data_IF_982164253610
#
_entry.id   IF_982164253610
#
_cell.length_a   1.000
_cell.length_b   1.000
_cell.length_c   1.000
_cell.angle_alpha   90.00
_cell.angle_beta   90.00
_cell.angle_gamma   90.00
#
_symmetry.space_group_name_H-M   'P 1'
#
loop_
_entity.id
_entity.type
_entity.pdbx_description
1 polymer ?
#
# COMPACT_ATOMS: atom_id res chain seq x y z
N UNK A 1 -98.26 -52.41 -10.02
CA UNK A 1 -98.30 -51.83 -10.85
C UNK A 1 -97.76 -50.79 -10.42
N UNK A 2 -96.17 -50.24 -10.91
CA UNK A 2 -95.81 -48.73 -10.64
C UNK A 2 -96.79 -47.98 -12.01
N UNK A 3 -97.27 -46.82 -11.05
CA UNK A 3 -97.79 -46.03 -11.97
C UNK A 3 -97.41 -44.66 -12.57
N UNK A 4 -97.16 -44.71 -13.77
CA UNK A 4 -96.27 -43.81 -14.76
C UNK A 4 -96.84 -42.42 -15.12
N UNK A 5 -95.73 -41.39 -14.28
CA UNK A 5 -96.54 -40.29 -14.52
C UNK A 5 -96.61 -39.86 -15.93
N UNK A 6 -97.77 -39.15 -16.72
CA UNK A 6 -97.84 -38.48 -18.01
C UNK A 6 -96.25 -37.30 -17.87
N UNK A 7 -95.65 -36.56 -19.00
CA UNK A 7 -94.46 -35.83 -18.97
C UNK A 7 -95.46 -34.44 -18.41
N UNK A 8 -96.35 -34.25 -19.18
CA UNK A 8 -97.65 -33.00 -18.83
C UNK A 8 -97.89 -32.97 -17.56
N UNK A 9 -97.90 -34.38 -16.61
CA UNK A 9 -98.43 -34.15 -15.25
C UNK A 9 -97.37 -33.69 -14.83
N UNK A 10 -96.23 -34.28 -14.77
CA UNK A 10 -94.92 -33.91 -14.16
C UNK A 10 -94.69 -32.17 -14.44
N UNK A 11 -94.63 -31.88 -15.44
CA UNK A 11 -94.48 -30.10 -15.95
C UNK A 11 -95.26 -29.21 -15.02
N UNK A 12 -97.00 -30.22 -14.96
CA UNK A 12 -97.63 -29.11 -14.05
C UNK A 12 -97.37 -29.50 -12.38
N UNK A 13 -97.08 -30.41 -12.21
CA UNK A 13 -96.48 -30.79 -10.64
C UNK A 13 -95.07 -29.62 -10.66
N UNK A 14 -94.19 -30.00 -11.24
CA UNK A 14 -93.28 -28.77 -11.43
C UNK A 14 -93.34 -27.27 -11.07
N UNK A 15 -93.99 -26.87 -11.81
CA UNK A 15 -94.59 -25.68 -12.34
C UNK A 15 -95.88 -24.97 -11.02
N UNK A 16 -96.68 -26.15 -10.19
CA UNK A 16 -96.86 -25.54 -8.85
C UNK A 16 -96.40 -25.45 -7.94
N UNK A 17 -95.21 -26.29 -7.81
CA UNK A 17 -94.12 -26.32 -6.96
C UNK A 17 -93.09 -24.71 -7.33
N UNK A 18 -93.04 -24.39 -8.30
CA UNK A 18 -92.12 -23.13 -8.52
C UNK A 18 -92.80 -21.56 -8.42
N UNK A 19 -94.90 -22.58 -8.71
CA UNK A 19 -95.89 -21.24 -8.20
C UNK A 19 -95.79 -20.64 -6.71
N UNK A 20 -95.86 -21.95 -6.05
CA UNK A 20 -95.78 -21.59 -4.79
C UNK A 20 -94.62 -22.26 -3.84
N UNK A 21 -93.54 -22.09 -4.11
CA UNK A 21 -92.61 -21.91 -3.65
C UNK A 21 -92.23 -19.71 -3.28
N UNK A 22 -92.31 -20.09 -1.77
CA UNK A 22 -92.35 -18.35 -1.32
C UNK A 22 -90.53 -17.90 -1.65
N UNK A 23 -89.53 -18.37 -2.17
CA UNK A 23 -88.22 -17.97 -2.02
C UNK A 23 -88.06 -18.16 -3.90
N UNK A 24 -89.14 -18.31 -4.86
CA UNK A 24 -88.98 -18.08 -6.34
C UNK A 24 -89.98 -17.15 -6.72
N UNK A 25 -91.12 -16.21 -5.83
CA UNK A 25 -91.56 -15.82 -5.75
C UNK A 25 -90.86 -13.95 -5.84
N UNK A 26 -89.78 -13.94 -5.13
CA UNK A 26 -89.15 -12.64 -5.33
C UNK A 26 -87.67 -13.24 -5.50
N UNK A 27 -87.37 -12.92 -6.67
CA UNK A 27 -85.74 -13.84 -6.71
C UNK A 27 -84.94 -12.37 -6.94
N UNK A 28 -83.63 -12.16 -7.04
CA UNK A 28 -82.76 -11.15 -6.61
C UNK A 28 -81.83 -12.15 -7.47
N UNK A 29 -81.54 -11.30 -9.10
CA UNK A 29 -80.34 -12.06 -9.72
C UNK A 29 -79.12 -11.14 -10.47
N UNK A 30 -78.22 -11.40 -10.36
CA UNK A 30 -76.91 -10.61 -10.96
C UNK A 30 -76.57 -11.25 -12.43
N UNK A 31 -77.22 -10.67 -13.48
CA UNK A 31 -76.09 -11.45 -14.66
C UNK A 31 -75.80 -10.45 -15.90
N UNK A 32 -75.39 -10.95 -16.60
CA UNK A 32 -75.11 -9.90 -17.93
C UNK A 32 -76.15 -9.94 -19.20
N UNK A 33 -76.80 -8.70 -19.63
CA UNK A 33 -77.22 -8.79 -20.51
C UNK A 33 -77.12 -9.84 -21.88
N UNK A 34 -77.68 -10.88 -22.57
CA UNK A 34 -77.11 -11.33 -23.69
C UNK A 34 -78.10 -11.80 -24.92
N UNK A 35 -78.11 -11.27 -26.42
CA UNK A 35 -79.25 -11.74 -26.90
C UNK A 35 -80.36 -10.58 -26.62
N UNK A 36 -80.03 -9.12 -26.61
CA UNK A 36 -80.71 -8.07 -26.45
C UNK A 36 -81.38 -7.80 -27.73
N UNK A 37 -82.14 -7.34 -28.19
CA UNK A 37 -83.04 -6.73 -29.24
C UNK A 37 -84.26 -6.00 -28.94
N UNK A 38 -83.92 -4.51 -29.12
CA UNK A 38 -85.36 -3.77 -28.99
C UNK A 38 -86.41 -4.05 -29.53
N UNK A 39 -87.42 -4.60 -29.02
CA UNK A 39 -89.01 -4.48 -29.47
C UNK A 39 -89.94 -3.14 -29.00
N UNK A 40 -90.99 -3.07 -29.95
CA UNK A 40 -92.05 -1.90 -29.64
C UNK A 40 -92.65 -2.27 -28.20
N UNK A 41 -92.85 -3.62 -27.98
CA UNK A 41 -93.57 -3.81 -26.76
C UNK A 41 -92.82 -4.80 -25.60
N UNK A 42 -92.84 -5.70 -25.01
CA UNK A 42 -92.29 -6.82 -24.36
C UNK A 42 -90.82 -7.15 -24.55
N UNK A 43 -89.93 -7.11 -23.79
CA UNK A 43 -88.32 -7.17 -23.90
C UNK A 43 -87.95 -8.54 -23.38
N UNK A 44 -87.67 -9.21 -24.41
CA UNK A 44 -87.37 -10.90 -24.14
C UNK A 44 -85.83 -10.78 -24.42
N UNK A 45 -84.82 -11.32 -23.29
CA UNK A 45 -83.49 -11.25 -23.56
C UNK A 45 -82.52 -12.22 -22.50
N UNK A 46 -81.45 -12.56 -22.32
CA UNK A 46 -80.95 -13.84 -21.61
C UNK A 46 -80.08 -12.71 -20.67
N UNK A 47 -80.57 -13.10 -19.44
CA UNK A 47 -79.25 -13.02 -18.50
C UNK A 47 -78.28 -14.39 -18.16
N UNK A 48 -77.49 -14.00 -18.82
CA UNK A 48 -75.78 -14.78 -18.56
C UNK A 48 -74.78 -14.25 -17.24
N UNK A 49 -74.40 -15.62 -16.52
CA UNK A 49 -73.28 -15.84 -15.77
C UNK A 49 -72.23 -16.77 -16.20
N UNK A 50 -70.93 -16.48 -16.09
CA UNK A 50 -70.03 -18.07 -16.18
C UNK A 50 -70.35 -19.12 -16.48
N UNK A 51 -71.69 -19.43 -15.91
CA UNK A 51 -71.63 -21.09 -16.07
C UNK A 51 -73.08 -21.42 -16.01
N UNK A 52 -74.20 -20.34 -16.19
CA UNK A 52 -75.94 -20.65 -16.22
C UNK A 52 -75.91 -18.98 -17.42
N UNK A 53 -77.21 -19.53 -18.18
CA UNK A 53 -77.95 -18.51 -18.91
C UNK A 53 -79.54 -18.57 -18.55
N UNK A 54 -80.42 -17.57 -17.90
CA UNK A 54 -81.80 -17.88 -17.76
C UNK A 54 -82.22 -16.69 -19.01
N UNK A 55 -83.29 -16.93 -19.29
CA UNK A 55 -84.22 -16.31 -20.23
C UNK A 55 -84.66 -15.32 -19.56
N UNK A 56 -85.18 -14.15 -19.47
CA UNK A 56 -85.70 -13.13 -19.18
C UNK A 56 -86.78 -12.17 -19.93
N UNK A 57 -87.90 -11.96 -19.26
CA UNK A 57 -88.98 -11.74 -19.68
C UNK A 57 -89.11 -9.82 -19.08
N UNK A 58 -89.29 -8.81 -19.46
CA UNK A 58 -89.42 -7.96 -19.32
C UNK A 58 -91.06 -6.90 -19.94
N UNK A 59 -91.99 -6.91 -19.23
CA UNK A 59 -93.06 -6.44 -19.59
C UNK A 59 -92.88 -4.64 -19.83
N UNK A 60 -94.10 -4.14 -21.03
CA UNK A 60 -93.73 -3.01 -21.70
C UNK A 60 -93.65 -2.11 -20.29
N UNK A 61 -94.99 -1.95 -19.35
CA UNK A 61 -94.93 -0.81 -18.16
C UNK A 61 -93.17 -1.19 -17.23
N UNK A 62 -93.36 -2.58 -16.90
CA UNK A 62 -91.80 -1.85 -16.41
C UNK A 62 -90.22 -1.46 -17.43
N UNK A 63 -90.42 -1.88 -18.32
CA UNK A 63 -89.37 -1.67 -19.12
C UNK A 63 -89.65 0.22 -19.61
N UNK A 64 -90.97 0.48 -19.74
CA UNK A 64 -90.93 2.49 -19.35
C UNK A 64 -90.52 2.64 -18.80
N UNK A 65 -90.99 2.28 -17.41
CA UNK A 65 -90.33 3.28 -16.01
C UNK A 65 -88.43 2.60 -16.14
N UNK A 66 -88.11 2.17 -16.65
CA UNK A 66 -86.61 2.25 -16.47
C UNK A 66 -86.00 3.17 -16.48
N UNK A 67 -85.03 3.57 -15.30
CA UNK A 67 -84.28 5.25 -15.08
C UNK A 67 -83.20 4.94 -16.15
N UNK A 68 -82.90 3.81 -17.26
CA UNK A 68 -81.72 3.45 -17.82
C UNK A 68 -82.25 3.11 -19.13
N UNK A 69 -81.09 3.30 -20.12
CA UNK A 69 -81.37 2.51 -21.31
C UNK A 69 -80.54 1.24 -21.02
N UNK A 70 -81.29 -0.20 -21.59
CA UNK A 70 -80.85 -1.14 -21.12
C UNK A 70 -80.11 -1.46 -22.65
N UNK A 71 -78.73 -1.93 -22.72
CA UNK A 71 -77.66 -2.39 -23.61
C UNK A 71 -77.32 -4.03 -24.10
N UNK A 72 -76.96 -4.36 -25.15
CA UNK A 72 -76.51 -5.76 -24.89
C UNK A 72 -75.10 -5.69 -24.13
N UNK A 73 -74.96 -6.85 -23.41
CA UNK A 73 -73.31 -7.01 -22.60
C UNK A 73 -73.63 -5.93 -21.27
N UNK A 74 -74.45 -5.68 -20.97
CA UNK A 74 -74.27 -4.42 -19.49
C UNK A 74 -74.96 -5.68 -19.04
N UNK A 75 -73.83 -5.56 -17.58
CA UNK A 75 -74.52 -6.29 -16.03
C UNK A 75 -75.68 -5.15 -15.40
N UNK A 76 -76.54 -6.00 -14.60
CA UNK A 76 -77.49 -5.69 -14.12
C UNK A 76 -78.02 -6.59 -12.75
N UNK A 77 -78.37 -5.96 -12.01
CA UNK A 77 -79.03 -6.57 -10.68
C UNK A 77 -80.65 -6.43 -11.19
N UNK A 78 -81.79 -7.65 -10.95
CA UNK A 78 -82.54 -7.33 -11.53
C UNK A 78 -83.57 -8.43 -10.13
N UNK A 79 -84.30 -8.14 -9.53
CA UNK A 79 -85.37 -8.34 -8.67
C UNK A 79 -86.76 -8.85 -9.95
N UNK A 80 -87.50 -9.80 -9.31
CA UNK A 80 -88.66 -10.62 -10.35
C UNK A 80 -89.24 -11.91 -9.58
N UNK A 81 -89.74 -12.49 -10.25
CA UNK A 81 -90.25 -14.01 -10.13
C UNK A 81 -89.92 -15.25 -11.03
N UNK A 82 -89.17 -16.19 -10.70
CA UNK A 82 -89.18 -17.53 -11.58
C UNK A 82 -90.57 -18.09 -12.04
N UNK A 83 -90.18 -18.46 -13.32
CA UNK A 83 -91.75 -18.68 -13.71
C UNK A 83 -91.25 -20.18 -15.23
N UNK A 84 -91.88 -21.32 -14.51
CA UNK A 84 -92.23 -22.47 -15.31
C UNK A 84 -92.95 -22.22 -17.04
N UNK A 85 -92.33 -22.55 -18.18
CA UNK A 85 -92.95 -22.40 -19.12
C UNK A 85 -93.76 -23.91 -19.57
N UNK A 86 -94.83 -23.91 -19.36
CA UNK A 86 -95.74 -25.98 -19.75
C UNK A 86 -94.63 -26.17 -20.73
N UNK A 87 -95.32 -25.76 -22.10
CA UNK A 87 -95.10 -26.76 -23.18
C UNK A 87 -93.91 -27.04 -23.21
N UNK A 88 -92.53 -26.46 -22.85
CA UNK A 88 -91.08 -27.14 -23.26
C UNK A 88 -90.57 -27.62 -21.88
N UNK A 89 -91.23 -27.35 -20.88
CA UNK A 89 -90.31 -27.00 -19.02
C UNK A 89 -89.28 -26.19 -19.03
N UNK A 90 -89.18 -25.20 -19.71
CA UNK A 90 -88.41 -24.30 -19.26
C UNK A 90 -88.69 -23.36 -18.04
N UNK A 91 -87.70 -23.15 -17.39
CA UNK A 91 -87.95 -22.02 -16.73
C UNK A 91 -87.17 -20.73 -17.28
N UNK A 92 -88.05 -19.33 -16.64
CA UNK A 92 -87.91 -18.21 -16.88
C UNK A 92 -87.79 -17.13 -15.45
N UNK A 93 -87.25 -15.94 -16.02
CA UNK A 93 -87.22 -14.93 -14.80
C UNK A 93 -88.07 -13.78 -15.50
N UNK A 94 -88.88 -13.27 -14.72
CA UNK A 94 -90.14 -12.41 -15.45
C UNK A 94 -89.60 -11.34 -14.24
N UNK A 95 -89.22 -10.74 -15.06
CA UNK A 95 -88.23 -8.97 -14.12
C UNK A 95 -89.66 -8.15 -13.89
N UNK A 96 -89.35 -7.29 -12.64
CA UNK A 96 -90.38 -6.53 -12.06
C UNK A 96 -89.83 -5.09 -12.03
N UNK A 97 -88.31 -5.37 -11.36
CA UNK A 97 -86.98 -4.02 -11.33
C UNK A 97 -85.99 -4.32 -11.25
N UNK A 98 -85.26 -3.13 -12.45
CA UNK A 98 -84.18 -4.15 -12.91
C UNK A 98 -82.66 -2.25 -12.36
N UNK A 99 -81.57 -2.48 -12.20
CA UNK A 99 -80.99 -1.47 -11.76
C UNK A 99 -79.59 -1.95 -12.65
N UNK A 100 -78.88 -1.09 -13.31
CA UNK A 100 -77.68 -1.44 -13.64
C UNK A 100 -76.27 -1.78 -12.19
N UNK A 101 -75.74 -2.73 -12.64
CA UNK A 101 -74.55 -2.87 -11.74
C UNK A 101 -73.34 -1.83 -11.75
N UNK A 102 -73.72 -0.87 -10.68
CA UNK A 102 -73.36 -0.01 -10.12
C UNK A 102 -71.61 0.18 -10.49
N UNK A 103 -71.09 -0.70 -10.14
CA UNK A 103 -69.72 -0.87 -10.64
C UNK A 103 -69.19 -0.68 -11.88
N UNK A 104 -69.93 -0.97 -12.63
CA UNK A 104 -70.08 -0.50 -14.31
C UNK A 104 -69.72 0.44 -14.36
N UNK A 105 -70.18 1.43 -14.13
CA UNK A 105 -70.69 3.10 -14.09
C UNK A 105 -69.46 4.13 -13.60
N UNK A 106 -68.93 3.52 -12.97
CA UNK A 106 -67.97 4.07 -11.87
C UNK A 106 -66.33 4.00 -12.71
N UNK A 107 -66.26 2.13 -12.75
CA UNK A 107 -65.14 1.35 -13.77
C UNK A 107 -65.37 2.76 -15.35
N UNK A 108 -66.45 3.19 -16.07
CA UNK A 108 -66.47 3.76 -16.86
C UNK A 108 -65.61 4.93 -16.95
N UNK A 109 -65.91 5.88 -15.43
CA UNK A 109 -66.23 7.02 -15.09
C UNK A 109 -64.66 7.36 -14.88
N UNK A 110 -63.84 6.00 -14.14
CA UNK A 110 -62.52 6.39 -13.81
C UNK A 110 -61.55 6.45 -15.21
N UNK A 111 -62.21 5.12 -15.91
CA UNK A 111 -61.48 4.96 -17.53
C UNK A 111 -61.28 6.97 -18.03
N UNK A 112 -62.56 7.24 -18.10
CA UNK A 112 -62.76 8.47 -18.70
C UNK A 112 -61.83 9.76 -18.08
N UNK A 113 -62.13 9.54 -16.63
CA UNK A 113 -61.04 10.64 -15.93
C UNK A 113 -59.58 10.44 -16.54
N UNK A 114 -59.09 9.56 -16.19
CA UNK A 114 -57.72 8.80 -16.31
C UNK A 114 -57.04 8.94 -17.61
N UNK A 115 -57.92 9.17 -18.49
CA UNK A 115 -57.46 9.46 -20.00
C UNK A 115 -57.79 10.92 -20.17
N UNK A 116 -58.40 11.55 -19.22
CA UNK A 116 -58.44 13.08 -19.43
C UNK A 116 -57.28 13.98 -18.84
N UNK A 117 -56.99 13.54 -18.00
CA UNK A 117 -56.03 13.57 -16.75
C UNK A 117 -54.66 13.70 -17.18
N UNK A 118 -54.58 12.06 -18.31
CA UNK A 118 -53.48 11.66 -18.76
C UNK A 118 -52.75 12.50 -19.59
N UNK A 119 -53.72 13.23 -20.82
CA UNK A 119 -53.38 13.75 -21.62
C UNK A 119 -53.26 15.01 -21.49
N UNK A 120 -53.69 15.98 -19.92
CA UNK A 120 -53.11 16.96 -19.20
C UNK A 120 -51.61 16.68 -18.91
N UNK A 121 -51.15 15.22 -18.70
CA UNK A 121 -50.12 15.38 -18.25
C UNK A 121 -49.82 15.06 -16.97
N UNK A 122 -50.87 15.13 -15.94
CA UNK A 122 -50.58 15.12 -14.62
C UNK A 122 -49.71 13.87 -13.93
N UNK A 123 -49.98 12.64 -14.71
CA UNK A 123 -49.10 11.73 -14.12
C UNK A 123 -47.70 11.43 -15.06
N UNK A 124 -47.38 12.60 -15.29
CA UNK A 124 -46.06 12.07 -15.98
C UNK A 124 -45.12 12.59 -14.78
N UNK A 125 -44.03 11.51 -14.76
CA UNK A 125 -42.95 11.20 -14.47
C UNK A 125 -41.58 12.61 -14.07
N UNK A 126 -41.90 13.57 -14.87
CA UNK A 126 -41.02 14.87 -14.75
C UNK A 126 -41.68 15.60 -13.53
N UNK A 127 -43.14 15.46 -13.26
CA UNK A 127 -43.69 16.60 -12.45
C UNK A 127 -43.59 15.88 -10.80
N UNK A 128 -42.85 14.72 -10.64
CA UNK A 128 -42.85 14.01 -9.47
C UNK A 128 -41.74 14.66 -8.98
N UNK A 129 -41.97 14.68 -7.59
CA UNK A 129 -40.93 14.96 -6.25
C UNK A 129 -40.33 13.93 -5.88
N UNK A 130 -38.73 13.86 -5.94
CA UNK A 130 -37.98 13.25 -5.16
C UNK A 130 -38.36 13.51 -3.60
N UNK A 131 -38.26 12.06 -2.90
CA UNK A 131 -38.86 11.95 -1.61
C UNK A 131 -37.53 12.19 -0.61
N UNK A 132 -37.21 13.32 0.13
CA UNK A 132 -36.38 13.37 1.03
C UNK A 132 -35.65 12.15 1.53
N UNK A 133 -34.18 12.44 1.51
CA UNK A 133 -33.25 10.64 2.38
C UNK A 133 -33.59 10.96 4.21
N UNK A 134 -34.09 11.79 4.35
CA UNK A 134 -33.52 11.88 5.68
C UNK A 134 -35.04 12.62 6.58
N UNK A 135 -36.05 11.75 6.61
CA UNK A 135 -37.47 12.80 6.96
C UNK A 135 -37.24 13.27 8.49
N UNK A 136 -37.59 14.35 9.06
CA UNK A 136 -37.92 14.39 10.25
C UNK A 136 -39.02 14.57 10.83
N UNK A 137 -39.93 14.99 10.10
CA UNK A 137 -41.59 15.10 10.43
C UNK A 137 -42.75 14.49 9.16
N UNK A 138 -43.54 13.61 9.04
CA UNK A 138 -44.21 13.24 8.52
C UNK A 138 -45.76 13.75 8.16
N UNK A 139 -46.34 14.30 7.86
CA UNK A 139 -48.10 14.45 8.05
C UNK A 139 -48.41 13.37 7.19
N UNK A 140 -49.56 12.99 7.77
CA UNK A 140 -50.57 11.56 7.72
C UNK A 140 -51.98 11.95 7.34
N UNK A 141 -52.41 12.06 6.35
CA UNK A 141 -53.65 11.88 6.26
C UNK A 141 -54.33 10.80 6.12
N UNK A 142 -55.08 10.26 7.08
CA UNK A 142 -56.13 9.02 7.30
C UNK A 142 -56.74 9.41 8.30
N UNK A 143 -57.64 8.03 8.40
CA UNK A 143 -58.95 8.54 9.90
C UNK A 143 -57.85 8.21 11.08
N UNK A 144 -58.45 8.51 12.11
CA UNK A 144 -57.88 8.65 13.70
C UNK A 144 -58.02 7.25 14.54
N UNK A 145 -59.16 6.78 13.63
CA UNK A 145 -59.38 5.62 14.24
C UNK A 145 -58.95 4.37 13.70
N UNK A 146 -58.03 3.99 12.82
CA UNK A 146 -57.47 3.12 11.87
C UNK A 146 -56.60 2.49 11.96
N UNK A 147 -56.24 0.96 11.75
CA UNK A 147 -55.44 0.36 11.91
C UNK A 147 -54.08 1.44 10.93
N UNK A 148 -54.27 1.82 9.77
CA UNK A 148 -53.02 2.78 9.01
C UNK A 148 -52.18 3.16 9.90
N UNK A 149 -52.88 4.03 10.63
CA UNK A 149 -51.83 5.03 11.36
C UNK A 149 -51.34 4.14 11.74
N UNK A 150 -52.04 3.67 12.58
CA UNK A 150 -50.52 2.36 13.61
C UNK A 150 -50.26 1.62 13.04
N UNK A 151 -50.14 1.13 12.00
CA UNK A 151 -49.07 1.15 11.30
C UNK A 151 -48.12 1.53 11.05
N UNK A 152 -48.32 2.64 10.24
CA UNK A 152 -47.17 3.74 10.43
C UNK A 152 -46.72 4.46 10.92
N UNK A 153 -46.71 4.25 12.65
CA UNK A 153 -46.57 4.68 14.03
C UNK A 153 -45.40 4.08 13.78
N UNK A 154 -45.69 2.63 13.66
CA UNK A 154 -45.37 1.05 14.24
C UNK A 154 -43.67 0.89 13.87
N UNK A 155 -43.83 1.30 12.16
CA UNK A 155 -42.68 1.05 11.50
C UNK A 155 -41.94 2.25 11.21
N UNK A 156 -42.75 3.27 11.20
CA UNK A 156 -41.33 4.56 11.54
C UNK A 156 -41.03 4.51 12.86
N UNK A 157 -41.48 3.95 13.61
CA UNK A 157 -41.25 4.43 14.97
C UNK A 157 -39.54 3.00 15.45
N UNK A 158 -40.01 2.02 14.19
CA UNK A 158 -39.17 0.76 14.52
C UNK A 158 -37.66 1.34 13.73
N UNK A 159 -37.90 1.80 12.48
CA UNK A 159 -37.10 2.19 11.76
C UNK A 159 -35.74 3.12 12.00
N UNK A 160 -36.76 4.00 12.62
CA UNK A 160 -36.01 5.57 12.54
C UNK A 160 -37.02 6.21 13.64
N UNK A 161 -36.64 5.80 15.12
CA UNK A 161 -37.15 6.51 16.16
C UNK A 161 -38.02 8.25 15.96
N UNK A 162 -36.71 9.03 15.53
CA UNK A 162 -36.59 10.36 15.87
C UNK A 162 -37.33 11.14 14.58
N UNK A 163 -38.46 10.44 14.00
CA UNK A 163 -39.34 10.93 13.10
C UNK A 163 -40.37 11.26 13.72
N UNK A 164 -40.84 12.41 13.64
CA UNK A 164 -42.22 13.40 14.33
C UNK A 164 -43.61 12.80 13.17
N UNK A 165 -44.20 12.40 14.02
CA UNK A 165 -46.03 11.94 12.51
C UNK A 165 -46.44 12.94 13.46
N UNK A 166 -47.45 14.22 12.52
CA UNK A 166 -48.39 14.57 12.46
C UNK A 166 -49.56 14.36 11.98
N UNK A 167 -50.43 13.44 12.67
CA UNK A 167 -51.90 13.33 12.52
C UNK A 167 -52.80 14.00 11.19
N UNK A 168 -53.37 14.14 10.71
CA UNK A 168 -54.26 15.09 10.05
C UNK A 168 -55.78 14.01 9.55
N UNK A 169 -56.59 14.08 10.96
CA UNK A 169 -57.73 13.33 10.81
C UNK A 169 -58.79 13.93 9.61
N UNK A 170 -58.76 12.65 8.55
CA UNK A 170 -59.63 12.73 7.55
C UNK A 170 -60.67 11.96 7.24
N UNK A 171 -61.83 12.01 7.00
CA UNK A 171 -62.90 10.61 6.32
C UNK A 171 -62.24 10.96 5.16
N UNK A 172 -61.80 9.08 5.03
CA UNK A 172 -61.46 8.28 3.90
C UNK A 172 -62.41 7.97 3.52
N UNK A 173 -63.50 7.53 3.69
CA UNK A 173 -64.70 6.71 2.40
C UNK A 173 -66.10 7.88 3.27
N UNK A 174 -66.96 7.55 2.30
CA UNK A 174 -68.27 8.28 2.03
C UNK A 174 -68.64 9.85 1.62
N UNK A 175 -69.33 10.19 1.45
CA UNK A 175 -70.16 11.72 1.19
C UNK A 175 -69.09 12.30 1.61
N UNK A 176 -68.39 13.56 1.34
CA UNK A 176 -67.26 14.25 1.77
C UNK A 176 -66.07 14.17 1.89
N UNK A 177 -65.87 12.64 1.40
CA UNK A 177 -64.23 12.55 2.09
C UNK A 177 -63.45 13.36 0.78
N UNK A 178 -63.43 13.59 0.11
CA UNK A 178 -62.85 13.94 -1.04
C UNK A 178 -62.46 15.40 -0.74
N UNK A 179 -63.53 16.04 -0.33
CA UNK A 179 -63.31 17.50 -0.19
C UNK A 179 -62.16 17.69 1.33
N UNK A 180 -62.59 16.85 2.21
CA UNK A 180 -61.50 16.96 3.65
C UNK A 180 -60.11 16.67 3.08
N UNK A 181 -60.09 15.54 2.20
CA UNK A 181 -58.87 15.29 2.02
C UNK A 181 -58.12 16.46 1.31
N UNK A 182 -58.82 17.18 0.20
CA UNK A 182 -58.42 18.22 -0.02
C UNK A 182 -57.71 19.73 0.75
N UNK A 183 -59.09 19.93 1.54
CA UNK A 183 -58.53 20.40 2.98
C UNK A 183 -57.32 19.98 3.31
N UNK A 184 -57.15 19.13 4.02
CA UNK A 184 -56.05 18.25 4.93
C UNK A 184 -54.95 18.63 3.99
N UNK A 185 -54.87 18.13 2.41
CA UNK A 185 -53.38 18.62 1.87
C UNK A 185 -52.88 19.99 1.76
N UNK A 186 -54.30 21.08 1.64
CA UNK A 186 -53.88 22.13 1.23
C UNK A 186 -53.13 22.90 2.76
N UNK A 187 -54.26 22.39 4.11
CA UNK A 187 -53.42 22.73 5.53
C UNK A 187 -52.27 22.43 6.06
N UNK A 188 -51.75 20.77 5.33
CA UNK A 188 -50.29 20.41 5.29
C UNK A 188 -49.63 20.86 4.55
N UNK A 189 -49.88 21.53 3.30
CA UNK A 189 -48.85 22.27 2.49
C UNK A 189 -48.84 24.15 3.12
N UNK A 190 -49.62 24.63 3.41
CA UNK A 190 -49.80 25.61 4.80
C UNK A 190 -48.52 26.14 5.87
N UNK A 191 -47.75 24.70 5.99
CA UNK A 191 -46.57 24.27 6.67
C UNK A 191 -45.61 24.24 6.07
N UNK A 192 -44.20 24.50 6.81
CA UNK A 192 -42.91 24.32 6.08
C UNK A 192 -42.01 23.41 6.58
N UNK A 193 -42.48 22.77 7.64
CA UNK A 193 -42.14 22.05 8.55
C UNK A 193 -41.81 20.52 8.31
N UNK A 194 -42.99 19.99 7.17
CA UNK A 194 -43.29 18.81 7.14
C UNK A 194 -42.56 18.39 5.84
N UNK A 195 -41.82 16.99 5.91
CA UNK A 195 -40.71 16.81 4.63
C UNK A 195 -41.39 16.09 3.32
N UNK A 196 -42.68 15.36 4.01
CA UNK A 196 -43.52 14.31 3.41
C UNK A 196 -44.53 13.92 3.90
N UNK A 197 -45.35 13.46 2.94
CA UNK A 197 -46.52 13.17 3.45
C UNK A 197 -47.47 11.81 2.63
N UNK A 198 -48.04 11.44 3.73
CA UNK A 198 -48.60 9.81 3.73
C UNK A 198 -50.23 10.71 3.71
N UNK A 199 -50.60 9.83 2.32
CA UNK A 199 -52.14 9.66 2.19
C UNK A 199 -52.62 8.22 1.86
N UNK A 200 -53.37 7.53 2.81
CA UNK A 200 -53.93 6.34 3.11
C UNK A 200 -54.93 6.49 3.50
N UNK A 201 -55.43 5.18 3.27
CA UNK A 201 -56.42 4.10 3.46
C UNK A 201 -56.59 2.61 3.51
N UNK A 202 -57.19 2.34 4.48
CA UNK A 202 -57.16 0.59 4.77
C UNK A 202 -58.26 0.03 3.99
N UNK A 203 -58.00 -1.41 3.37
CA UNK A 203 -58.53 -1.85 1.92
C UNK A 203 -60.20 -1.50 2.51
N UNK A 204 -60.85 -1.89 1.60
CA UNK A 204 -62.33 -1.57 1.04
C UNK A 204 -62.59 -2.04 -0.06
N UNK A 205 -64.22 -1.65 -0.34
CA UNK A 205 -64.33 -1.90 -1.97
C UNK A 205 -64.18 -0.65 -2.82
N UNK A 206 -64.17 -0.51 -4.03
CA UNK A 206 -64.20 0.43 -5.11
C UNK A 206 -64.96 1.44 -5.00
N UNK A 207 -66.46 1.41 -4.08
CA UNK A 207 -67.36 2.13 -4.18
C UNK A 207 -65.99 3.27 -3.23
N UNK A 208 -65.75 2.57 -1.99
CA UNK A 208 -65.10 3.44 -0.39
C UNK A 208 -64.17 3.94 -0.86
N UNK A 209 -63.07 3.40 -1.95
CA UNK A 209 -61.88 4.15 -2.63
C UNK A 209 -61.94 5.23 -3.55
N UNK A 210 -63.56 5.46 -4.00
CA UNK A 210 -63.99 6.79 -5.29
C UNK A 210 -63.25 7.99 -4.45
N UNK A 211 -63.76 8.64 -3.35
CA UNK A 211 -63.28 9.47 -2.89
C UNK A 211 -61.80 10.10 -3.53
N UNK A 212 -61.23 9.18 -3.83
CA UNK A 212 -58.97 9.21 -4.33
C UNK A 212 -59.28 9.11 -5.53
N UNK A 213 -60.42 8.92 -6.32
CA UNK A 213 -60.10 8.97 -7.74
C UNK A 213 -60.74 10.43 -8.24
N UNK A 214 -61.78 11.37 -7.33
CA UNK A 214 -62.28 12.37 -7.71
C UNK A 214 -60.99 13.28 -8.46
N UNK A 215 -61.30 14.06 -9.12
CA UNK A 215 -60.10 15.39 -9.57
C UNK A 215 -59.39 15.88 -9.14
N UNK A 216 -61.01 16.64 -7.82
CA UNK A 216 -60.41 17.77 -6.88
C UNK A 216 -58.75 16.96 -5.82
N UNK A 217 -59.38 15.78 -5.73
CA UNK A 217 -57.80 14.98 -4.82
C UNK A 217 -57.00 14.76 -5.95
N UNK A 218 -56.93 14.38 -7.19
CA UNK A 218 -55.68 13.90 -8.14
C UNK A 218 -54.97 15.93 -8.14
N UNK A 219 -55.61 17.09 -8.53
CA UNK A 219 -55.57 18.04 -8.80
C UNK A 219 -54.64 18.67 -7.29
N UNK A 220 -55.23 18.48 -6.59
CA UNK A 220 -54.63 18.70 -5.24
C UNK A 220 -53.26 17.94 -4.77
N UNK A 221 -53.23 16.68 -4.71
CA UNK A 221 -52.17 15.87 -5.02
C UNK A 221 -50.67 16.63 -6.33
N UNK A 222 -51.15 17.11 -7.08
CA UNK A 222 -50.28 17.39 -8.21
C UNK A 222 -49.98 18.63 -7.66
N UNK A 223 -50.64 19.50 -7.35
CA UNK A 223 -50.43 20.77 -6.42
C UNK A 223 -49.51 21.07 -5.37
N UNK A 224 -49.22 20.05 -4.16
CA UNK A 224 -48.73 19.61 -3.78
C UNK A 224 -47.10 20.43 -3.50
N UNK A 225 -47.03 20.76 -2.66
CA UNK A 225 -45.38 21.03 -2.51
C UNK A 225 -44.38 20.66 -1.73
N UNK A 226 -45.30 19.74 -0.69
CA UNK A 226 -44.81 18.70 -0.26
C UNK A 226 -45.12 17.29 -0.82
N UNK A 227 -43.76 16.44 -0.84
CA UNK A 227 -43.82 14.95 -1.63
C UNK A 227 -45.24 14.15 -1.11
N UNK A 228 -46.27 13.43 -1.91
CA UNK A 228 -47.04 12.89 -1.14
C UNK A 228 -46.47 11.19 -1.78
N UNK A 229 -46.56 10.68 -0.37
CA UNK A 229 -46.97 9.11 -0.56
C UNK A 229 -48.44 8.74 -0.85
N UNK A 230 -48.78 7.76 -1.63
CA UNK A 230 -50.46 7.67 -1.75
C UNK A 230 -50.27 5.84 -1.23
N UNK A 231 -50.57 5.82 -0.29
CA UNK A 231 -51.05 3.76 0.11
C UNK A 231 -52.90 3.88 0.43
N UNK A 232 -53.39 3.82 -0.53
CA UNK A 232 -54.79 3.64 -0.67
C UNK A 232 -55.20 2.88 -1.62
N UNK A 233 -54.33 2.43 -2.63
CA UNK A 233 -54.65 0.79 -3.71
C UNK A 233 -54.13 0.30 -3.00
N UNK A 234 -54.72 -1.35 -3.55
CA UNK A 234 -54.00 -2.45 -3.07
C UNK A 234 -53.30 -2.61 -4.22
N UNK A 235 -52.83 -4.03 -4.57
CA UNK A 235 -51.78 -4.28 -5.72
C UNK A 235 -52.63 -4.29 -6.90
N UNK A 236 -54.18 -4.93 -6.64
CA UNK A 236 -55.26 -5.10 -7.65
C UNK A 236 -56.34 -3.58 -7.78
N UNK A 237 -56.30 -2.50 -7.00
CA UNK A 237 -57.52 -1.81 -6.89
C UNK A 237 -56.63 -0.63 -7.18
N UNK A 238 -55.92 -0.14 -7.90
CA UNK A 238 -54.90 1.08 -8.31
C UNK A 238 -55.62 2.70 -8.28
N UNK A 239 -55.66 3.49 -7.89
CA UNK A 239 -56.69 4.84 -7.75
C UNK A 239 -55.90 5.72 -8.39
N UNK A 240 -56.43 6.74 -8.58
CA UNK A 240 -56.11 8.22 -9.50
C UNK A 240 -55.09 8.86 -8.40
N UNK A 241 -55.46 8.90 -7.22
CA UNK A 241 -54.78 9.56 -6.76
C UNK A 241 -53.46 8.76 -6.39
N UNK A 242 -53.19 7.48 -6.78
CA UNK A 242 -52.12 6.25 -6.99
C UNK A 242 -50.96 7.05 -8.36
N UNK A 243 -51.74 7.20 -9.14
CA UNK A 243 -50.81 7.42 -10.26
C UNK A 243 -50.38 8.83 -10.58
N UNK A 244 -50.97 10.22 -9.69
CA UNK A 244 -50.54 11.38 -9.47
C UNK A 244 -49.10 11.55 -8.52
N UNK A 245 -49.63 10.68 -7.52
CA UNK A 245 -48.84 10.88 -5.83
C UNK A 245 -47.60 10.77 -6.43
N UNK A 246 -46.56 11.29 -5.72
CA UNK A 246 -45.06 11.03 -6.32
C UNK A 246 -44.09 9.90 -6.03
N UNK A 247 -45.18 8.73 -4.80
CA UNK A 247 -44.02 7.54 -4.66
C UNK A 247 -45.87 7.04 -4.63
N UNK A 248 -46.04 5.59 -5.40
CA UNK A 248 -47.23 4.66 -4.38
C UNK A 248 -46.74 3.40 -3.74
N UNK A 249 -47.53 3.79 -2.79
CA UNK A 249 -46.99 2.42 -1.74
C UNK A 249 -48.54 1.15 -1.82
N UNK A 250 -48.46 0.28 -1.75
CA UNK A 250 -49.47 -1.20 -1.87
C UNK A 250 -50.25 -1.09 -0.14
N UNK A 251 -48.98 -1.13 0.48
CA UNK A 251 -49.89 -1.04 2.14
C UNK A 251 -49.22 0.45 2.63
N UNK A 252 -50.07 0.81 3.73
CA UNK A 252 -49.61 1.78 5.02
C UNK A 252 -48.24 1.44 5.38
N UNK A 253 -47.40 0.30 5.51
CA UNK A 253 -46.29 -0.10 6.11
C UNK A 253 -45.40 0.34 4.96
N UNK A 254 -45.22 -0.09 3.61
CA UNK A 254 -44.83 0.09 2.70
C UNK A 254 -45.01 1.66 2.64
N UNK A 255 -45.70 2.43 2.89
CA UNK A 255 -45.73 3.75 2.78
C UNK A 255 -44.62 4.36 3.47
N UNK A 256 -44.58 4.11 5.20
CA UNK A 256 -43.88 4.33 5.94
C UNK A 256 -42.57 3.92 6.05
N UNK A 257 -42.26 2.64 5.14
CA UNK A 257 -40.80 2.30 5.01
C UNK A 257 -40.44 2.95 3.23
N UNK A 258 -41.18 3.35 2.80
CA UNK A 258 -40.56 4.68 1.48
C UNK A 258 -40.14 5.64 2.25
N UNK A 259 -41.27 6.64 3.20
CA UNK A 259 -41.15 7.58 4.19
C UNK A 259 -40.02 7.76 5.00
N UNK A 260 -39.02 6.02 5.08
CA UNK A 260 -38.03 6.03 5.90
C UNK A 260 -37.16 5.31 5.37
N UNK A 261 -36.55 5.70 3.95
CA UNK A 261 -35.35 5.22 3.28
C UNK A 261 -34.30 4.56 3.76
N UNK A 262 -33.45 5.35 4.93
CA UNK A 262 -32.40 4.84 5.40
C UNK A 262 -32.89 4.66 6.93
N UNK A 263 -32.59 3.24 7.68
CA UNK A 263 -32.86 3.04 8.97
C UNK A 263 -31.76 3.39 9.35
N UNK A 264 -31.93 3.56 11.56
CA UNK A 264 -31.14 3.89 12.84
C UNK A 264 -29.77 3.01 11.97
N UNK A 265 -30.19 1.51 12.00
CA UNK A 265 -29.50 0.64 11.92
C UNK A 265 -28.41 1.04 10.62
N UNK A 266 -28.24 1.12 9.78
CA UNK A 266 -27.80 1.55 8.19
C UNK A 266 -27.09 2.95 8.42
N UNK A 267 -27.78 3.66 9.39
CA UNK A 267 -26.56 5.17 10.14
C UNK A 267 -25.54 4.53 10.72
N UNK A 268 -25.87 4.03 11.84
CA UNK A 268 -24.99 3.47 12.71
C UNK A 268 -23.80 2.78 12.51
N UNK A 269 -24.02 1.98 11.15
CA UNK A 269 -23.15 1.23 10.45
C UNK A 269 -22.02 1.93 9.93
N UNK A 270 -22.73 2.81 9.02
CA UNK A 270 -22.07 3.73 8.13
C UNK A 270 -20.90 4.98 8.94
N UNK A 271 -21.27 5.21 10.30
CA UNK A 271 -20.63 5.85 11.32
C UNK A 271 -19.38 4.84 11.54
N UNK A 272 -19.88 3.69 12.02
CA UNK A 272 -18.81 3.06 12.54
C UNK A 272 -18.05 2.11 11.49
N UNK A 273 -18.36 2.08 10.80
CA UNK A 273 -17.39 2.44 9.10
C UNK A 273 -16.70 3.56 8.78
N UNK A 274 -16.93 4.74 9.00
CA UNK A 274 -16.23 5.65 8.99
C UNK A 274 -15.01 6.38 10.27
N UNK A 275 -15.46 5.91 11.10
CA UNK A 275 -14.80 5.55 12.56
C UNK A 275 -13.66 4.81 12.73
N UNK A 276 -13.88 3.32 11.95
CA UNK A 276 -12.99 2.56 11.91
C UNK A 276 -12.09 3.05 10.33
N UNK A 277 -12.31 3.81 9.64
CA UNK A 277 -11.38 4.05 8.15
C UNK A 277 -10.46 4.94 9.41
N UNK A 278 -10.89 6.29 9.40
CA UNK A 278 -10.55 7.32 10.08
C UNK A 278 -9.59 7.04 10.82
N UNK A 279 -9.59 6.02 11.99
CA UNK A 279 -8.82 5.44 12.99
C UNK A 279 -7.75 4.29 12.31
N UNK A 280 -7.99 3.79 11.30
CA UNK A 280 -7.15 3.00 10.74
C UNK A 280 -5.86 4.05 10.01
N UNK A 281 -6.44 4.67 8.93
CA UNK A 281 -5.77 6.17 8.59
C UNK A 281 -4.83 6.76 9.26
N UNK A 282 -5.32 7.21 10.66
CA UNK A 282 -3.97 7.42 11.50
C UNK A 282 -3.51 6.57 11.96
N UNK A 283 -3.65 5.48 12.57
CA UNK A 283 -2.89 4.41 12.93
C UNK A 283 -1.57 4.19 11.66
N UNK A 284 -1.87 4.02 10.56
CA UNK A 284 -1.27 4.05 9.33
C UNK A 284 -0.02 5.37 9.40
N UNK A 285 -0.43 6.30 9.22
CA UNK A 285 0.28 7.76 9.49
C UNK A 285 1.01 7.74 10.67
N UNK A 286 0.54 7.21 11.84
CA UNK A 286 1.49 7.06 12.96
C UNK A 286 2.59 6.31 12.82
N UNK A 287 2.65 4.98 12.26
CA UNK A 287 3.31 3.80 12.11
C UNK A 287 4.60 4.85 11.21
N UNK A 288 3.98 5.29 10.00
CA UNK A 288 4.87 5.83 8.73
C UNK A 288 6.01 7.01 9.59
N UNK A 289 5.41 7.45 10.44
CA UNK A 289 5.64 8.77 10.65
C UNK A 289 7.18 8.33 11.96
N UNK A 290 6.42 7.57 12.96
CA UNK A 290 7.51 6.82 13.96
C UNK A 290 8.45 5.67 13.16
N UNK A 291 8.46 5.57 11.99
CA UNK A 291 9.16 4.92 11.09
C UNK A 291 10.65 6.05 10.69
N UNK A 292 9.69 7.05 10.03
CA UNK A 292 10.85 7.64 9.59
C UNK A 292 11.56 8.33 10.97
N UNK A 293 11.09 8.70 11.59
CA UNK A 293 11.54 9.28 13.03
C UNK A 293 12.89 8.17 13.64
N UNK A 294 12.75 6.86 13.64
CA UNK A 294 13.52 5.89 13.90
C UNK A 294 14.88 5.38 12.74
N UNK A 295 14.59 5.59 11.22
CA UNK A 295 15.33 6.12 10.63
C UNK A 295 16.21 7.19 10.93
N UNK A 296 15.79 8.41 11.15
CA UNK A 296 16.47 9.46 11.44
C UNK A 296 17.52 9.10 12.40
N UNK A 297 17.02 9.29 13.62
CA UNK A 297 17.37 8.62 15.03
C UNK A 297 18.77 7.55 14.88
N UNK A 298 18.38 6.70 13.92
CA UNK A 298 19.29 5.74 13.46
C UNK A 298 20.30 6.12 12.35
N UNK A 299 20.23 6.90 11.95
CA UNK A 299 20.93 7.72 10.91
C UNK A 299 22.41 7.82 11.86
N UNK A 300 23.64 7.07 10.66
CA UNK A 300 25.22 7.26 11.48
C UNK A 300 25.67 8.65 11.79
N UNK A 301 25.09 9.75 10.98
CA UNK A 301 25.02 11.32 11.79
C UNK A 301 24.74 11.29 13.58
N UNK A 302 23.62 10.80 13.53
CA UNK A 302 22.98 11.09 14.91
C UNK A 302 23.47 10.13 15.92
N UNK A 303 24.14 9.14 15.80
CA UNK A 303 24.45 7.79 16.26
C UNK A 303 26.02 8.08 16.69
N UNK A 304 26.97 8.68 15.71
CA UNK A 304 28.36 8.82 15.88
C UNK A 304 28.74 9.96 14.72
N UNK A 305 28.47 11.12 15.70
CA UNK A 305 28.63 12.79 15.27
C UNK A 305 30.20 12.82 14.69
N UNK A 306 31.09 12.23 15.59
CA UNK A 306 32.34 12.28 16.09
C UNK A 306 32.98 11.87 14.68
N UNK A 307 32.46 10.57 13.41
CA UNK A 307 32.89 10.81 12.52
C UNK A 307 32.37 10.83 11.06
N UNK A 308 31.71 12.87 11.55
CA UNK A 308 31.99 13.78 10.82
C UNK A 308 33.68 14.23 10.87
N UNK A 309 34.36 14.28 11.52
CA UNK A 309 35.14 14.96 11.64
C UNK A 309 36.50 13.90 11.67
N UNK A 310 36.10 12.20 11.61
CA UNK A 310 37.60 11.56 11.26
C UNK A 310 37.97 12.07 10.30
N UNK A 311 37.66 12.25 9.18
CA UNK A 311 38.50 12.81 8.04
C UNK A 311 39.27 13.95 8.29
N UNK A 312 38.74 14.96 8.99
CA UNK A 312 39.19 15.86 9.16
C UNK A 312 40.66 15.94 10.36
N UNK A 313 40.52 14.87 11.36
CA UNK A 313 41.23 14.53 12.32
C UNK A 313 42.33 13.78 11.53
N UNK A 314 42.09 12.64 10.74
CA UNK A 314 43.17 12.22 10.14
C UNK A 314 44.07 13.48 8.73
N UNK A 315 43.19 14.32 8.26
CA UNK A 315 44.02 15.34 7.46
C UNK A 315 44.69 16.17 8.49
N UNK A 316 44.39 16.49 9.56
CA UNK A 316 45.05 17.12 10.45
C UNK A 316 46.75 16.57 11.17
N UNK A 317 46.10 15.19 11.44
CA UNK A 317 47.28 14.32 11.53
C UNK A 317 48.18 14.36 10.59
N UNK A 318 47.79 13.87 9.25
CA UNK A 318 48.97 14.13 7.87
C UNK A 318 49.65 15.38 8.36
N UNK A 319 48.74 16.73 8.25
CA UNK A 319 49.57 17.99 8.35
C UNK A 319 50.62 17.80 8.95
N UNK A 320 50.30 17.43 10.45
CA UNK A 320 50.83 17.81 11.61
C UNK A 320 52.28 17.11 11.30
N UNK A 321 52.34 15.63 10.47
CA UNK A 321 53.51 14.71 10.28
C UNK A 321 54.15 15.47 9.12
N UNK A 322 53.82 15.90 8.52
CA UNK A 322 54.38 16.45 7.08
C UNK A 322 55.02 17.54 7.54
N UNK A 323 54.07 18.34 8.49
CA UNK A 323 55.34 19.53 8.87
C UNK A 323 56.30 19.30 9.79
N UNK A 324 56.52 18.29 11.07
CA UNK A 324 57.55 17.93 11.18
C UNK A 324 58.56 17.33 10.99
N UNK A 325 58.30 16.22 9.78
CA UNK A 325 58.94 15.81 9.03
C UNK A 325 59.86 17.02 8.22
N UNK A 326 59.59 17.43 7.24
CA UNK A 326 59.61 18.78 6.91
C UNK A 326 60.87 19.55 7.94
N UNK A 327 60.24 19.98 8.93
CA UNK A 327 61.06 20.83 10.01
C UNK A 327 62.52 20.26 10.36
N UNK A 328 62.14 18.37 10.84
CA UNK A 328 63.90 17.68 11.25
C UNK A 328 64.55 17.60 9.78
N UNK A 329 63.86 17.40 8.70
CA UNK A 329 64.76 17.51 7.38
C UNK A 329 65.52 18.97 7.35
N UNK A 330 65.06 20.08 7.07
CA UNK A 330 65.27 21.02 7.24
C UNK A 330 66.58 21.42 8.39
N UNK A 331 66.30 21.26 9.30
CA UNK A 331 66.88 20.82 10.83
C UNK A 331 68.17 20.51 10.64
N UNK A 332 68.05 18.79 10.35
CA UNK A 332 69.43 18.31 9.98
C UNK A 332 70.52 18.65 8.65
N UNK A 333 69.91 18.86 7.33
CA UNK A 333 70.50 19.76 6.03
C UNK A 333 71.39 20.83 6.90
N UNK A 334 70.61 21.90 7.36
CA UNK A 334 71.14 23.26 8.11
C UNK A 334 72.33 22.76 9.16
N UNK A 335 72.05 21.77 9.82
CA UNK A 335 73.12 21.44 11.09
C UNK A 335 74.42 20.83 10.25
N UNK A 336 74.11 20.00 9.45
CA UNK A 336 74.91 19.14 8.38
C UNK A 336 75.77 20.23 7.32
N UNK A 337 75.07 21.32 7.34
CA UNK A 337 76.00 22.60 6.45
C UNK A 337 76.83 23.09 7.39
N UNK A 338 76.55 23.38 8.15
CA UNK A 338 77.42 24.13 9.42
C UNK A 338 78.49 22.99 9.56
N UNK A 339 78.35 21.90 9.96
CA UNK A 339 79.06 20.77 10.37
C UNK A 339 80.32 21.11 9.30
N UNK A 340 79.88 21.24 7.99
CA UNK A 340 80.85 20.58 6.51
C UNK A 340 81.88 22.37 6.48
N UNK A 341 80.69 23.74 6.69
CA UNK A 341 81.48 24.34 7.56
C UNK A 341 82.54 24.54 8.35
N UNK A 342 82.23 23.57 9.22
CA UNK A 342 82.80 23.85 10.31
C UNK A 342 84.47 22.65 10.26
N UNK A 343 84.14 21.52 9.46
CA UNK A 343 85.07 20.55 9.17
C UNK A 343 86.36 21.44 8.05
N UNK A 344 85.55 22.34 7.01
CA UNK A 344 86.62 23.06 5.94
C UNK A 344 87.27 23.86 6.99
N UNK A 345 86.23 24.58 7.64
CA UNK A 345 87.22 25.94 9.11
C UNK A 345 88.56 25.60 9.27
N UNK A 346 88.16 23.98 10.44
CA UNK A 346 89.33 23.47 10.56
C UNK A 346 90.10 22.36 9.79
N UNK A 347 89.95 21.92 8.38
CA UNK A 347 91.22 21.32 7.71
C UNK A 347 92.09 22.51 6.72
N UNK A 348 91.54 23.98 6.85
CA UNK A 348 91.94 24.86 6.20
C UNK A 348 92.86 25.23 7.59
N UNK A 349 93.29 24.59 8.62
CA UNK A 349 93.79 25.69 9.57
C UNK A 349 94.81 25.30 9.82
N UNK A 350 95.97 26.63 9.39
CA UNK A 350 97.76 26.48 9.25
C UNK A 350 98.39 25.72 10.10
N UNK A 351 97.91 25.95 11.70
CA UNK A 351 98.60 25.22 12.42
C UNK A 351 98.77 23.81 12.49
N UNK A 352 97.68 23.12 12.28
CA UNK A 352 97.53 21.25 12.08
C UNK A 352 98.68 21.52 11.25
N UNK A 353 98.56 21.86 9.46
CA UNK A 353 99.74 22.30 8.76
C UNK A 353 101.30 21.90 8.92
N UNK A 354 101.52 23.13 9.73
CA UNK A 354 102.57 23.04 10.51
C UNK A 354 103.26 22.30 11.58
N UNK A 355 102.19 21.87 12.51
CA UNK A 355 102.45 20.68 13.30
C UNK A 355 102.95 19.81 12.85
N UNK A 356 102.11 19.12 11.68
CA UNK A 356 102.66 17.67 10.66
C UNK A 356 103.82 18.02 9.87
N UNK A 357 103.93 19.15 9.54
CA UNK A 357 105.44 19.51 8.79
C UNK A 357 106.43 19.35 9.71
N UNK A 358 106.87 19.72 10.80
CA UNK A 358 107.25 19.68 12.13
C UNK A 358 107.54 18.10 12.61
N UNK A 359 106.48 17.54 13.07
CA UNK A 359 106.56 15.95 13.18
C UNK A 359 107.33 15.26 11.80
N UNK A 360 107.43 15.65 10.48
CA UNK A 360 107.44 15.14 9.68
C UNK A 360 109.27 15.77 9.35
N UNK A 361 109.65 16.69 9.70
CA UNK A 361 110.85 17.33 9.62
C UNK A 361 111.29 16.34 10.96
N UNK A 362 111.05 16.19 11.85
CA UNK A 362 111.53 15.58 12.77
C UNK A 362 111.87 13.78 12.80
N UNK A 363 111.04 13.51 12.06
CA UNK A 363 110.91 11.77 11.74
C UNK A 363 111.74 11.76 10.35
N UNK A 364 111.98 12.94 9.88
CA UNK A 364 113.30 12.79 8.35
C UNK A 364 114.72 12.87 8.49
N UNK A 365 115.24 13.58 9.97
CA UNK A 365 116.11 14.08 10.76
C UNK A 365 116.50 12.68 11.38
N UNK A 366 115.38 11.67 12.21
CA UNK A 366 116.14 10.49 12.47
C UNK A 366 116.52 9.69 12.13
N UNK A 367 115.40 9.82 10.63
CA UNK A 367 116.12 8.75 9.65
C UNK A 367 117.16 8.71 9.02
N UNK A 368 117.80 10.33 8.39
CA UNK A 368 118.82 10.41 8.25
C UNK A 368 120.42 9.63 9.17
N UNK A 369 120.01 10.69 10.65
CA UNK A 369 120.95 10.14 11.28
C UNK A 369 121.24 8.61 11.11
N UNK A 370 119.94 7.90 11.59
CA UNK A 370 120.23 6.10 11.46
C UNK A 370 120.39 5.58 10.21
N UNK A 371 120.17 6.38 8.99
CA UNK A 371 120.67 5.80 7.53
C UNK A 371 122.26 6.14 7.85
N UNK A 372 122.85 7.59 8.23
CA UNK A 372 124.04 7.99 8.37
C UNK A 372 125.12 6.91 8.89
N UNK A 373 124.69 6.41 10.24
CA UNK A 373 125.18 5.90 11.35
C UNK A 373 125.66 4.34 10.67
N UNK A 374 124.82 3.80 10.23
CA UNK A 374 124.45 2.42 9.31
C UNK A 374 125.54 2.37 8.49
N UNK A 375 125.10 3.63 7.42
CA UNK A 375 126.66 3.83 6.32
C UNK A 375 128.02 3.62 7.02
N UNK A 376 128.21 4.46 7.80
CA UNK A 376 129.36 4.62 8.50
C UNK A 376 130.03 3.43 9.18
N UNK A 377 128.98 2.98 10.01
CA UNK A 377 129.43 1.44 10.44
C UNK A 377 129.96 0.42 9.29
N UNK A 378 128.96 0.57 8.40
CA UNK A 378 129.48 -0.26 7.56
C UNK A 378 131.10 -0.21 6.75
N UNK A 379 131.10 1.14 6.69
CA UNK A 379 132.33 1.27 5.96
C UNK A 379 133.72 1.21 6.69
N UNK A 380 133.20 1.43 8.19
CA UNK A 380 134.21 1.03 8.92
C UNK A 380 134.55 -0.92 9.10
N UNK A 381 133.58 -1.33 9.61
CA UNK A 381 133.76 -2.48 9.15
C UNK A 381 134.32 -3.53 7.96
N UNK A 382 134.05 -2.84 7.09
CA UNK A 382 134.48 -2.84 5.43
C UNK A 382 136.14 -2.60 5.71
N UNK A 383 136.29 -1.28 6.43
CA UNK A 383 138.14 -1.02 6.65
C UNK A 383 138.94 -2.10 7.22
N UNK A 384 138.23 -2.51 8.23
CA UNK A 384 138.76 -3.43 9.30
C UNK A 384 139.27 -4.30 8.33
N UNK A 385 138.54 -5.08 7.76
CA UNK A 385 138.82 -6.30 7.21
C UNK A 385 139.51 -6.57 6.28
N UNK A 386 139.34 -5.08 5.31
CA UNK A 386 140.95 -4.38 4.74
C UNK A 386 142.44 -4.72 4.99
N UNK A 387 142.27 -4.17 6.14
CA UNK A 387 143.88 -3.95 6.97
C UNK A 387 143.79 -5.69 7.69
N UNK A 388 143.24 -6.05 7.98
CA UNK A 388 143.28 -7.77 8.51
C UNK A 388 143.62 -8.60 7.11
N UNK A 389 143.32 -8.46 6.44
CA UNK A 389 143.07 -9.19 5.01
C UNK A 389 145.14 -8.46 4.65
N UNK A 390 145.73 -7.31 4.90
CA UNK A 390 146.83 -6.87 4.67
C UNK A 390 148.07 -7.04 5.58
N UNK A 391 147.75 -7.29 6.71
CA UNK A 391 148.05 -8.08 7.77
C UNK A 391 148.89 -9.53 7.58
N UNK A 392 147.80 -10.73 7.13
CA UNK A 392 148.02 -11.73 7.08
C UNK A 392 149.22 -12.00 5.94
N UNK A 393 149.08 -11.16 4.50
CA UNK A 393 150.40 -10.99 3.87
C UNK A 393 151.64 -10.71 3.94
N UNK A 394 151.95 -10.26 5.12
CA UNK A 394 153.23 -9.98 5.50
C UNK A 394 154.71 -10.62 5.46
N UNK A 395 155.52 -11.71 5.42
CA UNK A 395 156.02 -12.13 5.21
C UNK A 395 157.36 -12.47 6.17
N UNK A 396 157.60 -11.04 6.44
CA UNK A 396 158.26 -10.48 7.39
C UNK A 396 158.35 -11.54 9.09
N UNK A 397 157.17 -11.72 9.28
CA UNK A 397 157.08 -11.89 10.36
C UNK A 397 157.14 -13.84 10.94
N UNK A 398 157.37 -14.45 9.51
CA UNK A 398 157.51 -15.90 9.88
C UNK A 398 158.68 -16.23 10.62
N UNK A 399 159.58 -15.74 10.22
CA UNK A 399 160.97 -16.06 11.29
C UNK A 399 161.10 -15.09 12.42
N UNK A 400 159.80 -14.09 12.77
CA UNK A 400 159.81 -13.51 13.50
C UNK A 400 158.80 -14.81 15.28
N UNK A 401 158.48 -16.18 14.86
CA UNK A 401 157.49 -17.01 14.94
C UNK A 401 158.62 -17.80 16.03
N UNK A 402 160.13 -18.11 15.40
CA UNK A 402 160.76 -19.34 16.30
C UNK A 402 160.95 -20.07 15.08
N UNK A 403 160.73 -19.71 14.16
CA UNK A 403 161.39 -21.03 12.96
C UNK A 403 162.66 -20.72 12.76
N UNK A 404 163.80 -21.08 12.11
CA UNK A 404 164.67 -21.00 11.72
C UNK A 404 164.55 -21.68 10.28
N UNK A 405 165.58 -20.53 9.64
CA UNK A 405 165.66 -21.15 7.63
C UNK A 405 166.85 -21.45 7.39
N UNK A 406 166.94 -22.59 6.87
CA UNK A 406 168.32 -23.70 6.31
C UNK A 406 168.31 -23.25 5.39
N UNK A 407 169.76 -23.13 4.49
CA UNK A 407 170.30 -22.55 3.69
C UNK A 407 171.30 -23.34 3.03
N UNK A 408 171.85 -23.80 2.24
CA UNK A 408 173.00 -24.25 1.52
C UNK A 408 173.29 -23.24 0.20
N UNK A 409 174.87 -22.68 0.40
CA UNK A 409 174.91 -21.98 -0.59
C UNK A 409 174.21 -20.65 -1.12
N UNK A 410 173.28 -19.90 0.03
CA UNK A 410 172.34 -19.05 -0.24
C UNK A 410 170.62 -19.48 -0.80
N UNK A 411 170.44 -20.91 -0.97
CA UNK A 411 169.04 -21.44 -1.32
C UNK A 411 168.15 -21.90 -0.06
N UNK A 412 167.03 -21.75 0.41
CA UNK A 412 166.59 -22.63 1.61
C UNK A 412 165.47 -24.07 1.02
N UNK A 413 166.44 -24.55 2.07
CA UNK A 413 166.16 -26.34 1.90
C UNK A 413 164.89 -26.16 2.93
N UNK A 414 163.90 -27.08 2.46
CA UNK A 414 162.58 -27.41 2.97
C UNK A 414 162.16 -28.69 3.04
N UNK A 415 163.19 -29.82 2.65
CA UNK A 415 163.12 -31.05 2.58
C UNK A 415 164.14 -31.69 2.97
N UNK A 416 164.16 -33.16 3.53
CA UNK A 416 165.96 -33.67 4.17
C UNK A 416 166.24 -34.58 3.24
N UNK A 417 166.01 -34.96 2.04
CA UNK A 417 166.09 -35.70 1.23
C UNK A 417 167.17 -34.83 0.34
N UNK A 418 167.49 -33.71 0.46
CA UNK A 418 168.17 -32.83 -0.54
C UNK A 418 169.26 -32.70 0.35
N UNK A 419 169.47 -32.94 1.56
CA UNK A 419 170.99 -32.99 2.49
C UNK A 419 172.06 -34.65 2.25
N UNK A 420 172.88 -34.52 2.20
CA UNK A 420 173.50 -35.53 2.35
C UNK A 420 174.58 -35.76 3.55
N UNK A 421 174.92 -36.75 4.00
CA UNK A 421 175.95 -36.94 5.32
C UNK A 421 177.06 -36.93 4.88
N UNK A 422 178.16 -35.89 5.81
CA UNK A 422 178.87 -35.29 5.79
C UNK A 422 178.93 -33.47 5.15
N UNK A 423 178.05 -32.74 4.41
CA UNK A 423 177.56 -31.48 3.97
C UNK A 423 177.71 -30.48 5.11
N UNK A 424 178.34 -29.32 5.16
CA UNK A 424 178.15 -28.31 5.25
C UNK A 424 176.94 -27.51 5.37
N UNK A 425 175.42 -27.17 6.19
CA UNK A 425 174.76 -26.48 6.32
C UNK A 425 174.71 -24.81 7.15
N UNK A 426 174.43 -24.17 6.63
CA UNK A 426 174.04 -22.60 7.49
C UNK A 426 172.61 -22.75 7.80
N UNK A 427 172.20 -22.89 8.94
CA UNK A 427 171.14 -22.24 9.76
C UNK A 427 170.90 -20.68 9.83
N UNK A 428 170.13 -20.01 9.28
CA UNK A 428 169.67 -18.97 9.58
C UNK A 428 168.46 -18.39 10.96
N UNK A 429 169.07 -18.24 11.83
CA UNK A 429 167.84 -17.73 13.06
C UNK A 429 167.70 -16.27 13.56
N UNK A 430 166.45 -15.81 14.21
CA UNK A 430 166.43 -14.61 14.31
C UNK A 430 167.19 -13.35 14.94
N UNK A 431 168.50 -14.01 15.24
CA UNK A 431 169.96 -13.62 15.74
C UNK A 431 170.95 -13.67 15.75
N UNK A 432 171.38 -15.08 14.59
CA UNK A 432 172.46 -15.37 14.00
C UNK A 432 172.38 -16.14 13.18
N UNK A 433 173.61 -16.49 12.71
CA UNK A 433 174.02 -17.55 11.21
C UNK A 433 174.93 -18.50 12.02
N UNK A 434 174.69 -19.40 11.47
CA UNK A 434 175.31 -21.06 12.39
C UNK A 434 175.90 -21.99 10.84
N UNK A 435 177.14 -22.39 11.13
CA UNK A 435 177.54 -23.14 10.47
C UNK A 435 177.83 -24.49 11.23
N UNK A 436 176.95 -25.84 10.44
CA UNK A 436 176.93 -26.80 11.02
C UNK A 436 176.75 -28.48 9.93
N UNK A 437 177.96 -29.07 10.22
CA UNK A 437 178.15 -30.31 9.60
C UNK A 437 177.21 -31.61 9.62
N UNK A 438 176.37 -32.17 8.51
CA UNK A 438 175.48 -33.06 8.85
C UNK A 438 176.08 -34.86 9.19
N UNK A 439 175.85 -35.24 10.25
CA UNK A 439 176.35 -36.26 10.86
C UNK A 439 175.36 -37.73 10.39
N UNK A 440 174.35 -37.41 10.57
CA UNK A 440 173.04 -38.75 10.09
C UNK A 440 171.83 -38.02 9.83
N UNK A 441 171.85 -38.38 8.55
CA UNK A 441 170.12 -38.08 7.78
C UNK A 441 169.36 -39.19 8.11
N UNK A 442 168.28 -39.20 8.87
CA UNK A 442 166.95 -39.99 9.14
C UNK A 442 165.69 -39.68 8.07
N UNK A 443 165.19 -39.68 6.98
CA UNK A 443 163.87 -39.51 6.65
C UNK A 443 162.59 -40.66 7.18
N UNK A 444 162.13 -39.49 8.18
CA UNK A 444 160.81 -40.54 8.13
C UNK A 444 159.61 -39.94 7.41
N UNK A 445 158.80 -41.02 6.52
CA UNK A 445 157.94 -41.03 5.48
C UNK A 445 156.71 -40.08 5.86
N UNK A 446 156.48 -39.45 7.27
CA UNK A 446 154.85 -38.70 7.44
C UNK A 446 155.56 -37.56 8.44
N UNK A 447 155.57 -36.38 7.50
CA UNK A 447 155.63 -35.01 8.00
C UNK A 447 155.41 -34.22 6.69
#
# INVERSE_FOLDING_TARGET
>A
MVEYLSVSHLTKYLKLKFDRDPYLEKVYLTGQVSNFRKRPSHQYFSLKDDKAVIQATMWAGVYKNLGFELEEGMKINVIGRIQLYEPNGSYSIVIEKAEPDGIGALAIKFEQLKQALTQEGLFKEEFKQALPRFTKKIGVITSPSGAVIQDIITTVSRRFPGVEIVLYPTKVQGDGAAQEVVANIQRANERDDLDVLIVGRGGGSIEDLWAFNEEIVVRAIFESRIPIISSVGHETDTTLADFVADKRAATPTAAAELATPVTKADLLGYLNQQENRAYQAMTNRLKFLRGQLEKISQSVMFRQPERLYDGYLQKLDRLTNQLQTRMKELYSQQKQASLLLQQRLQGVHPGRKVESFQERIIQQERLLKSNMANIYDNKMAKADKLIEALTMLDTSRIVARGYAMIRQDGRVIDSVENVQTGENLTIQMKDGQLDVEVKHVQTDENI
#
